data_IF_170351919985
#
_entry.id   IF_170351919985
#
_cell.length_a   1.000
_cell.length_b   1.000
_cell.length_c   1.000
_cell.angle_alpha   90.00
_cell.angle_beta   90.00
_cell.angle_gamma   90.00
#
_symmetry.space_group_name_H-M   'P 1'
#
loop_
_entity.id
_entity.type
_entity.pdbx_description
1 polymer ?
#
# COMPACT_ATOMS: atom_id res chain seq x y z
N UNK A 1 25.79 -6.42 -14.87
CA UNK A 1 26.00 -6.47 -13.56
C UNK A 1 25.00 -6.83 -12.75
N UNK A 2 24.35 -7.93 -12.39
CA UNK A 2 23.71 -8.13 -10.83
C UNK A 2 23.91 -7.60 -9.71
N UNK A 3 23.60 -6.60 -9.42
CA UNK A 3 23.98 -6.64 -8.01
C UNK A 3 22.98 -7.49 -6.94
N UNK A 4 23.89 -8.14 -6.24
CA UNK A 4 23.55 -8.53 -5.22
C UNK A 4 23.27 -8.14 -3.97
N UNK A 5 22.28 -7.94 -2.79
CA UNK A 5 22.16 -7.17 -1.29
C UNK A 5 21.74 -7.95 -0.44
N UNK A 6 22.16 -7.86 0.56
CA UNK A 6 21.74 -8.64 1.56
C UNK A 6 20.29 -8.13 2.52
N UNK A 7 19.26 -8.78 2.27
CA UNK A 7 17.63 -7.74 2.83
C UNK A 7 17.93 -7.20 4.16
N UNK A 8 17.91 -6.06 4.63
CA UNK A 8 17.62 -5.64 6.14
C UNK A 8 16.91 -5.80 7.12
N UNK A 9 15.72 -6.56 6.79
CA UNK A 9 14.74 -7.34 7.43
C UNK A 9 14.98 -8.76 7.71
N UNK A 10 15.08 -9.89 6.53
CA UNK A 10 14.87 -11.03 6.67
C UNK A 10 16.65 -11.31 6.32
N UNK A 11 17.69 -10.79 6.23
CA UNK A 11 19.32 -11.05 6.08
C UNK A 11 19.31 -12.34 4.99
N UNK A 12 18.70 -12.28 3.69
CA UNK A 12 18.77 -13.23 2.98
C UNK A 12 19.26 -12.36 1.80
N UNK A 13 19.99 -12.72 0.83
CA UNK A 13 20.39 -11.88 -0.39
C UNK A 13 19.59 -12.32 -1.63
N UNK A 14 19.04 -11.11 -2.18
CA UNK A 14 18.19 -10.73 -3.43
C UNK A 14 19.02 -9.84 -4.66
N UNK A 15 18.30 -10.03 -5.42
CA UNK A 15 18.76 -9.55 -6.53
C UNK A 15 18.48 -7.75 -6.63
N UNK A 16 19.00 -6.86 -6.31
CA UNK A 16 18.36 -5.59 -6.83
C UNK A 16 17.78 -5.37 -7.71
N UNK A 17 16.67 -5.36 -7.86
CA UNK A 17 15.68 -4.67 -9.18
C UNK A 17 15.67 -3.45 -9.63
N UNK A 18 14.92 -2.99 -8.35
CA UNK A 18 14.56 -1.20 -8.21
C UNK A 18 14.58 -0.87 -6.75
N UNK A 19 15.05 1.09 -6.57
CA UNK A 19 14.65 1.47 -5.24
C UNK A 19 12.82 1.16 -4.85
N UNK A 20 12.70 0.98 -3.29
CA UNK A 20 11.46 1.01 -2.79
C UNK A 20 10.80 2.45 -2.72
N UNK A 21 11.07 3.82 -3.10
CA UNK A 21 10.97 4.81 -3.17
C UNK A 21 11.60 6.29 -4.30
N UNK A 22 11.41 6.67 -4.97
CA UNK A 22 12.46 7.90 -5.53
C UNK A 22 12.52 8.81 -4.42
N UNK A 23 11.70 9.11 -3.63
CA UNK A 23 12.12 9.95 -2.08
C UNK A 23 12.68 9.79 -1.10
N UNK A 24 12.55 8.30 -0.60
CA UNK A 24 13.74 7.75 0.44
C UNK A 24 14.80 6.96 -0.01
N UNK A 25 14.52 6.63 -1.41
CA UNK A 25 15.90 5.71 -2.06
C UNK A 25 16.60 4.49 -1.49
N UNK A 26 15.61 3.92 -0.08
CA UNK A 26 16.44 2.90 0.07
C UNK A 26 16.12 1.46 -0.60
N UNK A 27 16.94 0.50 -0.74
CA UNK A 27 17.27 -0.25 -2.12
C UNK A 27 17.71 -1.58 -1.20
N UNK A 28 18.11 -1.39 0.25
CA UNK A 28 18.38 -2.55 0.93
C UNK A 28 16.80 -3.58 1.78
N UNK A 29 16.26 -3.90 0.76
CA UNK A 29 15.12 -4.70 0.93
C UNK A 29 14.28 -5.12 0.28
N UNK A 30 14.53 -6.82 0.16
CA UNK A 30 13.97 -7.72 -0.56
C UNK A 30 12.24 -7.41 -0.80
N UNK A 31 11.84 -7.83 -2.14
CA UNK A 31 10.44 -7.88 -2.76
C UNK A 31 9.87 -8.55 -1.93
N UNK A 32 10.27 -9.65 -1.16
CA UNK A 32 9.65 -10.52 -0.08
C UNK A 32 9.03 -9.21 1.11
N UNK A 33 10.00 -9.04 1.72
CA UNK A 33 9.66 -8.23 2.60
C UNK A 33 8.66 -6.99 2.44
N UNK A 34 8.87 -6.33 1.25
CA UNK A 34 8.68 -5.22 1.26
C UNK A 34 6.58 -5.57 0.98
N UNK A 35 7.00 -6.95 -0.01
CA UNK A 35 4.89 -6.93 0.00
C UNK A 35 4.50 -7.53 1.46
N UNK A 36 5.14 -8.18 2.10
CA UNK A 36 4.59 -8.51 3.38
C UNK A 36 4.17 -7.24 3.96
N UNK A 37 4.97 -6.24 4.04
CA UNK A 37 4.79 -5.32 4.78
C UNK A 37 3.43 -4.20 4.28
N UNK A 38 3.59 -4.18 2.86
CA UNK A 38 2.33 -3.75 2.39
C UNK A 38 0.79 -4.46 2.51
N UNK A 39 1.09 -5.89 2.58
CA UNK A 39 0.41 -6.62 2.76
C UNK A 39 -0.16 -6.71 4.71
N UNK A 40 0.59 -6.72 5.49
CA UNK A 40 0.03 -6.05 6.74
C UNK A 40 -0.72 -4.72 6.78
N UNK A 41 -0.09 -3.39 6.41
CA UNK A 41 -0.54 -2.30 6.54
C UNK A 41 -1.75 -2.57 5.75
N UNK A 42 -2.42 -2.90 4.54
CA UNK A 42 -3.82 -3.24 4.11
C UNK A 42 -4.56 -3.67 4.78
N UNK A 43 -3.86 -4.47 5.83
CA UNK A 43 -4.94 -5.87 7.04
C UNK A 43 -4.98 -5.12 8.13
N UNK A 44 -4.63 -3.95 8.50
CA UNK A 44 -4.35 -3.38 9.54
C UNK A 44 -5.99 -2.39 9.60
N UNK A 45 -6.41 -3.08 11.10
CA UNK A 45 -7.81 -2.11 11.46
C UNK A 45 -8.12 -0.88 11.33
N UNK A 46 -8.62 0.00 10.19
CA UNK A 46 -8.84 1.13 10.41
C UNK A 46 -8.88 1.56 8.72
N UNK A 47 -9.38 2.96 8.72
CA UNK A 47 -9.38 3.57 7.33
C UNK A 47 -8.49 4.55 6.59
N UNK A 48 -7.49 3.80 7.60
CA UNK A 48 -6.08 4.40 6.93
C UNK A 48 -5.52 3.53 6.12
N UNK A 49 -5.57 4.09 4.38
CA UNK A 49 -4.67 3.39 3.65
C UNK A 49 -3.41 3.92 3.08
N UNK A 50 -2.85 4.25 4.19
CA UNK A 50 -1.75 5.15 3.83
C UNK A 50 -0.46 3.47 4.30
N UNK A 51 1.04 3.52 3.58
CA UNK A 51 1.58 2.38 3.26
C UNK A 51 2.83 3.16 3.62
N UNK A 52 3.59 3.16 4.91
CA UNK A 52 4.75 3.47 5.00
C UNK A 52 6.08 2.76 4.63
N UNK A 53 7.34 3.44 4.05
CA UNK A 53 8.28 2.28 3.73
C UNK A 53 9.42 1.64 5.39
N UNK A 54 9.37 0.47 5.56
CA UNK A 54 9.36 -0.72 6.43
C UNK A 54 10.91 -0.57 7.15
N UNK A 55 11.53 0.25 6.24
CA UNK A 55 13.20 0.96 6.62
C UNK A 55 12.91 1.38 8.32
N UNK A 56 13.44 1.06 8.77
CA UNK A 56 13.36 1.57 10.81
C UNK A 56 13.48 3.10 10.59
N UNK A 57 13.03 3.90 11.20
CA UNK A 57 12.83 5.21 11.45
C UNK A 57 12.82 6.25 9.99
N UNK A 58 12.39 5.59 8.99
CA UNK A 58 11.82 6.25 7.84
C UNK A 58 10.33 6.39 7.68
N UNK A 59 10.05 7.65 8.39
CA UNK A 59 8.48 7.92 7.85
C UNK A 59 8.01 8.40 6.79
N UNK A 60 8.80 8.29 5.06
CA UNK A 60 7.80 8.08 3.73
C UNK A 60 7.37 7.46 3.73
N UNK A 61 5.93 8.02 3.48
CA UNK A 61 4.94 7.34 2.49
C UNK A 61 5.02 6.79 0.95
N UNK A 62 4.87 5.30 0.89
CA UNK A 62 5.12 5.11 -0.43
C UNK A 62 3.67 5.51 -1.39
N UNK A 63 4.31 6.25 -2.71
CA UNK A 63 3.69 6.64 -3.45
C UNK A 63 2.67 5.69 -3.97
N UNK A 64 1.55 5.84 -4.91
CA UNK A 64 0.75 5.29 -5.97
C UNK A 64 1.61 4.31 -6.89
N UNK A 65 2.11 5.07 -7.17
CA UNK A 65 3.26 4.73 -8.16
C UNK A 65 4.53 3.35 -8.01
N UNK A 66 4.93 3.55 -6.51
CA UNK A 66 5.50 2.82 -5.93
C UNK A 66 4.82 1.95 -5.11
N UNK A 67 3.70 1.51 -5.25
CA UNK A 67 2.72 0.53 -4.77
C UNK A 67 2.23 -0.11 -5.54
N UNK A 68 2.18 0.65 -7.00
CA UNK A 68 2.01 -0.49 -8.59
C UNK A 68 3.29 -0.74 -8.55
N UNK A 69 4.08 -0.49 -8.56
CA UNK A 69 5.59 -1.09 -9.02
C UNK A 69 5.83 -2.09 -7.71
N UNK A 70 5.89 -2.32 -6.92
CA UNK A 70 6.17 -3.01 -5.67
C UNK A 70 5.47 -3.93 -5.42
N UNK A 71 4.30 -4.09 -5.38
CA UNK A 71 2.96 -5.12 -5.14
C UNK A 71 2.74 -5.62 -6.49
N UNK A 72 2.28 -6.68 -5.83
CA UNK A 72 1.98 -7.98 -6.88
C UNK A 72 0.37 -7.22 -7.49
N UNK A 73 0.19 -7.44 -8.83
CA UNK A 73 -1.37 -7.31 -8.85
C UNK A 73 -2.03 -7.12 -8.07
N UNK A 74 -2.61 -8.22 -7.06
CA UNK A 74 -3.88 -8.81 -6.85
C UNK A 74 -3.84 -7.65 -5.37
N UNK A 75 -2.64 -7.95 -4.68
CA UNK A 75 -2.53 -6.68 -3.49
C UNK A 75 -2.41 -4.88 -3.77
N UNK A 76 -2.12 -4.82 -5.45
CA UNK A 76 -2.51 -3.48 -5.85
C UNK A 76 -3.92 -2.98 -6.42
N UNK A 77 -4.66 -4.04 -6.75
CA UNK A 77 -5.92 -3.80 -6.72
C UNK A 77 -6.96 -4.06 -5.56
N UNK A 78 -5.88 -4.26 -4.49
CA UNK A 78 -6.96 -4.55 -3.30
C UNK A 78 -6.26 -3.17 -2.48
N UNK A 79 -5.59 -3.21 -2.54
CA UNK A 79 -5.14 -0.88 -1.93
C UNK A 79 -5.64 0.06 -2.83
N UNK A 80 -6.22 -0.14 -4.61
CA UNK A 80 -6.21 0.49 -5.08
C UNK A 80 -7.67 0.70 -4.68
N UNK A 81 -8.86 -0.39 -4.16
CA UNK A 81 -10.20 -0.46 -4.15
C UNK A 81 -10.30 0.24 -2.60
N UNK A 82 -9.21 -0.43 -1.96
CA UNK A 82 -9.40 0.53 -0.50
C UNK A 82 -9.02 1.75 -0.59
N UNK A 83 -8.56 2.52 -1.45
CA UNK A 83 -8.05 3.97 -1.42
C UNK A 83 -9.58 4.74 -2.36
N UNK A 84 -9.66 4.24 -2.91
CA UNK A 84 -11.05 4.62 -3.35
C UNK A 84 -12.20 4.29 -2.24
N UNK A 85 -12.67 3.83 -1.75
CA UNK A 85 -13.66 3.22 -0.43
C UNK A 85 -13.04 4.78 0.49
N UNK A 86 -11.55 4.99 0.72
CA UNK A 86 -11.26 6.01 1.84
C UNK A 86 -11.77 7.27 1.39
N UNK A 87 -11.38 7.41 -0.52
CA UNK A 87 -11.45 8.64 -0.90
C UNK A 87 -13.17 9.20 -0.92
N UNK A 88 -13.95 8.08 -1.17
CA UNK A 88 -15.53 8.11 -1.31
C UNK A 88 -16.01 8.55 0.00
N UNK A 89 -15.35 8.10 1.08
CA UNK A 89 -16.00 8.52 2.88
C UNK A 89 -15.71 9.58 3.06
N UNK A 90 -14.97 10.60 2.73
CA UNK A 90 -14.73 11.64 2.36
C UNK A 90 -15.53 12.44 2.26
N UNK A 91 -16.44 12.37 1.41
CA UNK A 91 -17.91 13.14 0.57
C UNK A 91 -19.14 12.78 1.72
N UNK A 92 -19.11 14.35 1.78
CA UNK A 92 -20.02 14.43 3.20
C UNK A 92 -21.28 13.81 3.06
N UNK A 93 -22.00 13.72 2.20
CA UNK A 93 -23.24 13.44 1.66
C UNK A 93 -23.42 11.63 1.42
N UNK A 94 -21.91 11.08 1.03
CA UNK A 94 -21.92 9.34 1.03
C UNK A 94 -22.21 9.04 2.03
N UNK A 95 -22.87 8.05 2.07
CA UNK A 95 -23.44 6.83 2.69
C UNK A 95 -23.28 5.31 2.25
N UNK A 96 -22.33 4.32 2.56
CA UNK A 96 -22.27 3.12 2.68
C UNK A 96 -23.93 2.15 2.84
N UNK A 97 -23.91 1.53 2.02
CA UNK A 97 -24.70 0.44 2.27
C UNK A 97 -24.19 -0.53 3.44
N UNK A 98 -25.05 -0.65 4.68
CA UNK A 98 -25.13 -1.39 5.86
C UNK A 98 -24.58 -2.69 5.51
N UNK A 99 -25.77 -3.08 4.78
CA UNK A 99 -25.95 -4.89 4.56
C UNK A 99 -24.54 -5.12 4.20
N UNK A 100 -23.89 -6.67 5.01
CA UNK A 100 -22.68 -6.96 5.09
C UNK A 100 -22.38 -7.72 3.02
N UNK A 101 -21.09 -7.09 2.93
CA UNK A 101 -20.49 -7.64 1.41
C UNK A 101 -21.36 -6.98 0.05
N UNK A 102 -22.43 -6.04 0.59
CA UNK A 102 -23.12 -5.11 -0.01
C UNK A 102 -21.99 -4.38 -1.46
N UNK A 103 -21.30 -3.67 -0.62
CA UNK A 103 -20.10 -2.97 -1.34
C UNK A 103 -20.57 -1.39 -2.29
N UNK A 104 -22.36 -1.89 -2.26
CA UNK A 104 -22.93 -0.47 -2.93
C UNK A 104 -22.86 0.92 -1.63
N UNK A 105 -23.17 2.19 -2.40
CA UNK A 105 -23.42 3.12 -1.47
C UNK A 105 -24.01 3.72 -1.89
N UNK A 106 -24.69 5.36 -1.53
CA UNK A 106 -25.61 6.13 -2.34
C UNK A 106 -25.05 7.92 -1.86
N UNK A 107 -25.14 8.69 -2.77
CA UNK A 107 -24.79 10.14 -2.07
C UNK A 107 -26.22 10.68 -2.37
N UNK A 108 -26.51 11.37 -1.06
CA UNK A 108 -27.79 12.14 -1.13
C UNK A 108 -27.33 13.89 -1.23
N UNK A 109 -27.79 13.82 -2.74
CA UNK A 109 -27.59 15.13 -3.41
C UNK A 109 -29.08 16.10 -2.76
N UNK A 110 -29.30 16.76 -2.18
CA UNK A 110 -29.91 17.39 -1.75
C UNK A 110 -30.48 18.58 -2.67
N UNK A 111 -31.31 18.62 -3.86
CA UNK A 111 -31.68 19.57 -4.70
C UNK A 111 -32.03 20.65 -4.15
#
# INVERSE_FOLDING_TARGET
METYLECSICCEDYTVINKISSVCGHDDLCPICIKRHIEAELNTKGDIVQVRCPKSRCTTELTYEDLRRLAPKELFERYDTLLLRAAIRKLPDFRWCKAPRCGSGQEHTTG
#
